data_IF_881759169067
#
_entry.id   IF_881759169067
#
_cell.length_a   1.000
_cell.length_b   1.000
_cell.length_c   1.000
_cell.angle_alpha   90.00
_cell.angle_beta   90.00
_cell.angle_gamma   90.00
#
_symmetry.space_group_name_H-M   'P 1'
#
loop_
_entity.id
_entity.type
_entity.pdbx_description
1 polymer ?
#
# COMPACT_ATOMS: atom_id res chain seq x y z
N UNK A 1 -62.44 -13.50 26.92
CA UNK A 1 -62.05 -12.12 26.72
C UNK A 1 -60.56 -12.48 26.89
N UNK A 2 -59.70 -12.31 25.20
CA UNK A 2 -58.63 -13.22 25.49
C UNK A 2 -57.36 -12.16 26.48
N UNK A 3 -56.70 -12.48 27.04
CA UNK A 3 -55.55 -11.98 27.56
C UNK A 3 -53.99 -12.74 26.86
N UNK A 4 -53.26 -12.55 25.73
CA UNK A 4 -52.19 -13.25 25.37
C UNK A 4 -51.22 -12.08 26.70
N UNK A 5 -50.41 -13.09 27.10
CA UNK A 5 -49.56 -12.53 27.47
C UNK A 5 -48.32 -13.07 27.32
N UNK A 6 -47.19 -11.63 26.78
CA UNK A 6 -45.95 -12.15 25.76
C UNK A 6 -45.22 -12.69 26.10
N UNK A 7 -44.56 -13.84 25.35
CA UNK A 7 -43.17 -14.36 25.38
C UNK A 7 -42.66 -13.20 24.87
N UNK A 8 -42.00 -12.36 25.28
CA UNK A 8 -40.60 -11.23 24.74
C UNK A 8 -39.41 -11.22 25.65
N UNK A 9 -39.39 -11.93 26.66
CA UNK A 9 -38.25 -11.79 27.35
C UNK A 9 -37.09 -12.51 27.78
N UNK A 10 -37.00 -13.32 26.46
CA UNK A 10 -35.67 -14.33 26.12
C UNK A 10 -35.40 -14.12 24.03
N UNK A 11 -34.27 -13.20 24.18
CA UNK A 11 -34.34 -12.87 22.98
C UNK A 11 -33.10 -11.73 22.47
N UNK A 12 -32.71 -11.21 24.31
CA UNK A 12 -32.42 -9.83 24.25
C UNK A 12 -30.22 -9.92 24.90
N UNK A 13 -29.99 -11.26 24.48
CA UNK A 13 -28.82 -11.34 24.70
C UNK A 13 -27.82 -12.12 24.41
N UNK A 14 -28.09 -12.50 22.61
CA UNK A 14 -27.63 -13.08 21.97
C UNK A 14 -27.08 -12.63 20.55
N UNK A 15 -26.73 -11.38 20.64
CA UNK A 15 -26.21 -10.62 19.37
C UNK A 15 -24.74 -9.94 20.09
N UNK A 16 -24.00 -11.62 20.32
CA UNK A 16 -22.83 -11.81 19.91
C UNK A 16 -22.56 -10.96 18.46
N UNK A 17 -21.37 -10.32 18.19
CA UNK A 17 -20.79 -9.41 17.09
C UNK A 17 -20.92 -10.88 16.21
N UNK A 18 -21.57 -11.07 15.28
CA UNK A 18 -21.06 -11.34 13.86
C UNK A 18 -20.99 -10.84 13.03
N UNK A 19 -19.42 -10.86 12.93
CA UNK A 19 -18.63 -9.91 12.24
C UNK A 19 -18.97 -10.65 10.78
N UNK A 20 -19.92 -10.07 10.17
CA UNK A 20 -20.26 -10.72 8.85
C UNK A 20 -18.59 -10.78 8.02
N UNK A 21 -18.30 -12.04 7.51
CA UNK A 21 -17.03 -11.66 7.35
C UNK A 21 -17.36 -10.90 5.59
N UNK A 22 -16.34 -9.79 6.10
CA UNK A 22 -16.69 -8.45 4.66
C UNK A 22 -16.28 -9.35 3.49
N UNK A 23 -16.88 -10.31 2.86
CA UNK A 23 -16.02 -10.68 1.78
C UNK A 23 -15.74 -9.84 0.92
N UNK A 24 -14.28 -9.46 0.65
CA UNK A 24 -13.55 -8.54 -0.19
C UNK A 24 -14.45 -9.03 -1.12
N UNK A 25 -14.42 -7.94 -2.38
CA UNK A 25 -14.62 -7.48 -3.47
C UNK A 25 -13.80 -8.60 -4.57
N UNK A 26 -12.19 -8.71 -3.94
CA UNK A 26 -11.44 -10.14 -4.58
C UNK A 26 -10.93 -10.76 -3.04
N UNK A 27 -11.29 -12.01 -3.10
CA UNK A 27 -10.44 -12.35 -1.90
C UNK A 27 -9.14 -12.80 -2.44
N UNK A 28 -8.16 -12.66 -1.08
CA UNK A 28 -6.40 -12.54 -0.83
C UNK A 28 -6.28 -13.67 -0.91
N UNK A 29 -5.17 -14.80 -1.59
CA UNK A 29 -4.93 -15.77 -1.03
C UNK A 29 -4.00 -15.36 0.27
N UNK A 30 -3.55 -16.60 1.24
CA UNK A 30 -2.89 -15.97 2.21
C UNK A 30 -3.51 -15.16 3.22
N UNK A 31 -4.22 -14.06 2.80
CA UNK A 31 -4.45 -12.92 3.88
C UNK A 31 -5.80 -13.54 3.88
N UNK A 32 -6.10 -14.55 5.58
CA UNK A 32 -7.08 -14.58 5.83
C UNK A 32 -7.85 -13.66 6.51
N UNK A 33 -7.14 -12.47 7.23
CA UNK A 33 -7.90 -11.13 7.66
C UNK A 33 -8.56 -10.50 6.61
N UNK A 34 -8.09 -10.26 5.69
CA UNK A 34 -9.04 -9.39 4.94
C UNK A 34 -8.46 -8.07 5.70
N UNK A 35 -7.89 -7.95 6.74
CA UNK A 35 -7.76 -6.12 7.03
C UNK A 35 -6.07 -5.63 7.35
N UNK A 36 -6.35 -4.05 7.17
CA UNK A 36 -5.03 -3.78 7.58
C UNK A 36 -4.90 -3.44 8.82
N UNK A 37 -3.34 -3.76 9.28
CA UNK A 37 -2.29 -3.77 11.02
C UNK A 37 -3.09 -1.94 11.19
N UNK A 38 -3.15 -2.02 12.32
CA UNK A 38 -3.72 -0.49 13.03
C UNK A 38 -2.63 -0.12 13.60
N UNK A 39 -1.77 0.81 13.46
CA UNK A 39 -0.97 1.61 14.54
C UNK A 39 -1.54 2.35 15.51
N UNK A 40 -1.37 2.26 16.35
CA UNK A 40 -1.62 3.42 17.50
C UNK A 40 -0.86 4.89 16.88
N UNK A 41 -1.38 5.90 17.82
CA UNK A 41 -0.81 6.98 17.63
C UNK A 41 0.19 6.97 18.79
N UNK A 42 1.33 7.50 17.82
CA UNK A 42 2.74 7.33 18.56
C UNK A 42 3.51 6.07 18.26
N UNK A 43 3.16 5.39 17.99
CA UNK A 43 3.60 4.12 17.51
C UNK A 43 3.92 3.36 16.16
N UNK A 44 3.65 4.28 14.97
CA UNK A 44 4.00 4.24 14.01
C UNK A 44 5.27 4.42 13.42
N UNK A 45 5.83 3.50 12.50
CA UNK A 45 7.32 2.50 11.97
C UNK A 45 7.71 3.74 11.83
N UNK A 46 9.34 4.12 11.98
CA UNK A 46 10.07 4.86 11.90
C UNK A 46 10.89 4.25 10.25
N UNK A 47 10.81 5.07 9.54
CA UNK A 47 10.89 4.65 8.17
C UNK A 47 12.04 4.78 7.71
N UNK A 48 13.47 3.76 8.13
CA UNK A 48 14.62 3.86 7.51
C UNK A 48 15.46 2.66 7.30
N UNK A 49 14.05 1.53 7.03
CA UNK A 49 14.27 -0.06 6.28
C UNK A 49 15.38 -0.74 7.23
N UNK A 50 15.37 -0.33 8.79
CA UNK A 50 15.21 -1.56 9.67
C UNK A 50 13.47 -1.85 10.39
N UNK A 51 13.51 -2.62 10.14
CA UNK A 51 12.29 -3.41 9.89
C UNK A 51 11.89 -4.52 11.38
N UNK A 52 12.61 -3.75 12.13
CA UNK A 52 12.39 -4.15 13.64
C UNK A 52 10.88 -4.13 14.60
N UNK A 53 10.40 -2.54 13.77
CA UNK A 53 8.95 -2.24 14.35
C UNK A 53 7.74 -3.02 13.90
N UNK A 54 7.94 -4.04 12.34
CA UNK A 54 7.21 -4.90 12.45
C UNK A 54 6.98 -5.92 12.69
N UNK A 55 8.38 -6.80 13.77
CA UNK A 55 7.98 -7.98 14.17
C UNK A 55 6.39 -7.94 14.97
N UNK A 56 6.07 -7.49 15.88
CA UNK A 56 4.86 -7.16 16.29
C UNK A 56 4.00 -7.16 16.38
N UNK A 57 3.86 -6.93 14.54
CA UNK A 57 2.69 -7.71 13.40
C UNK A 57 2.23 -9.24 13.46
N UNK A 58 1.48 -9.35 14.02
CA UNK A 58 0.83 -11.13 13.47
C UNK A 58 1.58 -11.81 11.50
N UNK A 59 1.89 -13.04 12.17
CA UNK A 59 1.89 -13.37 10.77
C UNK A 59 0.99 -13.50 9.72
N UNK A 60 -0.20 -13.56 10.40
CA UNK A 60 -1.97 -13.11 9.23
C UNK A 60 -1.97 -11.85 8.63
N UNK A 61 -1.47 -10.88 8.82
CA UNK A 61 -1.54 -9.82 8.34
C UNK A 61 -0.34 -9.35 7.34
N UNK A 62 0.43 -10.56 7.24
CA UNK A 62 2.06 -10.61 6.08
C UNK A 62 0.95 -11.45 4.49
N UNK A 63 1.83 -10.57 3.40
CA UNK A 63 1.29 -11.26 2.42
C UNK A 63 2.54 -12.04 1.90
N UNK A 64 3.05 -13.61 2.11
CA UNK A 64 3.67 -14.29 1.88
C UNK A 64 4.13 -14.23 -0.03
N UNK A 65 5.53 -14.39 -0.20
CA UNK A 65 5.39 -14.56 -2.28
C UNK A 65 4.37 -15.78 -2.94
N UNK A 66 4.27 -16.60 -1.95
CA UNK A 66 3.41 -17.76 -2.50
C UNK A 66 2.28 -17.56 -3.04
N UNK A 67 1.40 -16.42 -2.27
CA UNK A 67 -0.03 -15.58 -2.47
C UNK A 67 0.13 -14.67 -3.53
N UNK A 68 0.96 -14.27 -4.33
CA UNK A 68 0.77 -13.92 -5.21
C UNK A 68 0.53 -14.14 -6.67
N UNK A 69 0.06 -13.40 -7.25
CA UNK A 69 -0.39 -14.12 -8.56
C UNK A 69 0.57 -13.22 -10.07
N UNK A 70 1.54 -14.01 -10.75
CA UNK A 70 2.12 -13.98 -11.77
C UNK A 70 1.14 -13.34 -12.87
N UNK A 71 1.74 -12.27 -13.72
CA UNK A 71 0.47 -11.19 -13.90
C UNK A 71 1.15 -11.44 -16.03
N UNK A 72 2.24 -11.84 -16.23
CA UNK A 72 2.87 -11.24 -17.37
C UNK A 72 3.58 -12.87 -18.26
N UNK A 73 4.26 -13.50 -17.20
CA UNK A 73 4.90 -15.12 -17.69
C UNK A 73 3.56 -15.90 -18.02
N UNK A 74 2.68 -15.81 -17.37
CA UNK A 74 1.93 -16.88 -16.90
C UNK A 74 2.17 -18.19 -16.10
N UNK A 75 2.95 -17.60 -15.46
CA UNK A 75 3.73 -18.82 -14.17
C UNK A 75 2.88 -18.93 -13.02
N UNK A 76 1.38 -18.09 -13.18
CA UNK A 76 0.28 -18.04 -12.11
C UNK A 76 1.10 -18.05 -10.66
N UNK A 77 1.03 -19.45 -9.87
CA UNK A 77 1.43 -19.39 -8.34
C UNK A 77 3.18 -19.87 -8.34
N UNK A 78 3.22 -20.74 -9.84
CA UNK A 78 4.64 -21.41 -9.63
C UNK A 78 6.13 -20.70 -9.89
N UNK A 79 6.45 -19.90 -8.52
CA UNK A 79 7.16 -18.71 -8.24
C UNK A 79 8.27 -19.78 -8.12
N UNK A 80 9.78 -19.15 -8.30
CA UNK A 80 10.89 -19.29 -7.99
C UNK A 80 11.41 -18.40 -7.10
N UNK A 81 11.70 -19.12 -5.70
CA UNK A 81 12.35 -18.31 -4.43
C UNK A 81 13.95 -17.90 -5.08
N UNK A 82 14.38 -18.74 -5.84
CA UNK A 82 16.18 -18.67 -5.71
C UNK A 82 16.66 -17.65 -7.21
N UNK A 83 15.28 -16.82 -7.29
CA UNK A 83 15.06 -15.66 -8.48
C UNK A 83 14.74 -14.51 -7.64
N UNK A 84 13.26 -14.41 -7.38
CA UNK A 84 12.38 -13.53 -6.19
C UNK A 84 11.77 -14.19 -5.34
N UNK A 85 12.28 -13.49 -4.42
CA UNK A 85 11.44 -14.14 -3.33
C UNK A 85 11.29 -12.43 -2.05
N UNK A 86 9.56 -12.28 -1.51
CA UNK A 86 9.26 -11.52 -1.22
C UNK A 86 8.46 -11.43 -0.06
N UNK A 87 7.96 -10.94 0.84
CA UNK A 87 6.61 -10.13 1.92
C UNK A 87 6.54 -9.44 2.11
N UNK A 88 4.92 -9.08 1.68
CA UNK A 88 4.60 -7.43 2.19
C UNK A 88 3.84 -7.64 3.44
N UNK A 89 3.26 -6.49 3.85
CA UNK A 89 2.65 -6.17 4.89
C UNK A 89 1.99 -4.76 4.64
N UNK A 90 0.31 -4.30 4.91
CA UNK A 90 -0.29 -2.98 5.00
C UNK A 90 -0.52 -2.66 6.43
N UNK A 91 -0.61 -1.83 7.03
CA UNK A 91 -1.01 -1.21 8.09
C UNK A 91 -1.43 0.48 8.00
N UNK A 92 -2.23 0.88 8.87
CA UNK A 92 -2.88 2.10 8.84
C UNK A 92 -2.89 2.67 10.17
N UNK A 93 -2.89 4.35 10.22
CA UNK A 93 -3.07 4.91 11.66
C UNK A 93 -3.89 6.14 11.39
N UNK A 94 -4.96 6.08 12.55
CA UNK A 94 -5.88 7.13 12.78
C UNK A 94 -5.04 8.41 13.43
N UNK A 95 -4.00 8.01 13.93
CA UNK A 95 -3.23 8.98 14.66
C UNK A 95 -2.34 10.23 13.26
N UNK A 96 -1.82 9.64 12.10
CA UNK A 96 -1.04 10.24 11.27
C UNK A 96 -1.98 10.71 10.02
N UNK A 97 -3.05 10.15 10.04
CA UNK A 97 -4.08 9.98 8.67
C UNK A 97 -2.63 8.90 7.56
N UNK A 98 -2.71 8.03 7.89
CA UNK A 98 -1.35 7.66 6.85
C UNK A 98 -1.82 5.90 6.69
N UNK A 99 -1.14 5.29 5.41
CA UNK A 99 -1.27 4.04 5.02
C UNK A 99 0.22 3.89 5.04
N UNK A 100 0.32 2.95 5.58
CA UNK A 100 2.37 1.88 5.77
C UNK A 100 2.28 0.92 5.54
N UNK A 101 3.43 0.78 4.55
CA UNK A 101 3.88 -0.47 3.16
C UNK A 101 4.99 -0.97 3.85
N UNK A 102 5.47 -2.21 4.14
CA UNK A 102 6.85 -3.05 4.24
C UNK A 102 6.90 -4.07 3.70
N UNK A 103 7.86 -4.17 2.55
CA UNK A 103 8.20 -5.37 1.92
C UNK A 103 9.73 -5.45 2.61
N UNK A 104 9.62 -6.95 2.62
CA UNK A 104 11.16 -7.88 2.12
C UNK A 104 11.52 -8.62 1.42
N UNK A 105 12.76 -8.19 0.74
CA UNK A 105 12.17 -8.67 -1.00
C UNK A 105 14.23 -9.48 -0.74
N UNK A 106 13.85 -10.75 -1.18
CA UNK A 106 15.24 -11.24 -1.78
C UNK A 106 14.77 -11.21 -3.32
N UNK A 107 16.42 -10.63 -4.17
CA UNK A 107 16.52 -10.87 -5.68
C UNK A 107 17.63 -11.23 -6.32
N UNK A 108 17.94 -12.32 -7.29
CA UNK A 108 18.96 -12.60 -7.91
C UNK A 108 19.46 -11.46 -8.61
N UNK A 109 18.89 -10.71 -9.32
CA UNK A 109 19.28 -9.17 -9.79
C UNK A 109 18.84 -8.27 -9.81
N UNK A 110 18.92 -7.15 -8.86
CA UNK A 110 18.04 -5.86 -8.44
C UNK A 110 18.87 -4.81 -9.63
N UNK A 111 17.56 -5.32 -10.90
CA UNK A 111 17.96 -3.90 -12.03
C UNK A 111 17.48 -2.31 -11.64
N UNK A 112 18.58 -1.38 -11.96
CA UNK A 112 18.16 -0.24 -11.83
C UNK A 112 18.72 0.20 -13.65
N UNK A 113 18.66 -0.49 -14.08
CA UNK A 113 19.48 0.03 -15.18
C UNK A 113 18.10 0.07 -16.43
N UNK A 114 17.24 -0.94 -16.30
CA UNK A 114 16.13 -1.34 -16.89
C UNK A 114 15.30 -0.02 -17.77
N UNK A 115 14.94 -0.36 -19.35
CA UNK A 115 14.50 0.14 -20.19
C UNK A 115 12.64 -0.52 -20.65
N UNK A 116 11.79 0.63 -19.76
CA UNK A 116 10.79 0.31 -20.42
C UNK A 116 9.21 1.04 -19.78
N UNK A 117 8.02 0.22 -20.62
CA UNK A 117 6.95 1.08 -20.22
C UNK A 117 6.33 1.06 -19.27
N UNK A 118 6.25 -0.18 -18.07
CA UNK A 118 6.07 -0.29 -16.81
C UNK A 118 7.27 -0.17 -15.82
N UNK A 119 6.96 0.61 -14.82
CA UNK A 119 8.12 1.26 -13.93
C UNK A 119 9.34 1.77 -14.36
N UNK A 120 9.30 2.50 -15.54
CA UNK A 120 10.47 2.58 -16.46
C UNK A 120 11.41 1.40 -16.68
N UNK A 121 11.04 0.19 -16.77
CA UNK A 121 11.99 -0.96 -16.49
C UNK A 121 12.74 -1.19 -15.68
N UNK A 122 12.58 -0.42 -14.73
CA UNK A 122 13.25 -1.47 -13.31
C UNK A 122 12.24 -1.73 -12.36
N UNK A 123 12.91 -2.58 -11.32
CA UNK A 123 12.91 -2.95 -10.59
C UNK A 123 11.42 -2.18 -9.76
N UNK A 124 10.70 -2.66 -9.25
CA UNK A 124 9.20 -1.54 -8.20
C UNK A 124 8.43 -2.17 -7.39
N UNK A 125 7.88 -1.57 -7.13
CA UNK A 125 6.23 -1.51 -5.94
C UNK A 125 5.49 -0.80 -6.00
N UNK A 126 4.72 -1.31 -7.67
CA UNK A 126 3.39 -0.58 -7.74
C UNK A 126 2.27 -0.59 -6.55
N UNK A 127 1.38 0.08 -6.05
CA UNK A 127 0.60 0.32 -5.15
C UNK A 127 -0.05 0.64 -5.66
N UNK A 128 -1.61 0.69 -5.60
CA UNK A 128 -2.65 1.08 -5.97
C UNK A 128 -3.83 1.26 -5.17
N UNK A 129 -4.26 2.21 -5.00
CA UNK A 129 -5.57 3.00 -3.62
C UNK A 129 -6.61 3.30 -4.21
N UNK A 130 -7.33 3.05 -3.51
CA UNK A 130 -8.55 3.86 -4.16
C UNK A 130 -9.87 3.86 -2.10
N UNK A 131 -9.28 5.07 -1.53
CA UNK A 131 -9.49 5.44 -0.08
C UNK A 131 -10.61 5.53 0.14
N UNK A 132 -11.68 5.78 -0.42
CA UNK A 132 -13.24 5.98 -0.31
C UNK A 132 -13.76 4.46 -1.05
N UNK A 133 -13.33 3.58 -1.89
CA UNK A 133 -13.85 2.81 -2.54
C UNK A 133 -14.72 2.93 -3.70
N UNK A 134 -14.27 3.66 -4.24
CA UNK A 134 -15.63 3.99 -5.15
C UNK A 134 -15.68 3.41 -6.81
N UNK A 135 -14.19 2.50 -6.89
CA UNK A 135 -13.60 1.80 -8.05
C UNK A 135 -13.18 2.59 -9.25
N UNK A 136 -13.15 3.75 -8.66
CA UNK A 136 -12.24 4.20 -10.09
C UNK A 136 -11.71 3.73 -10.48
N UNK A 137 -10.96 4.65 -11.84
CA UNK A 137 -9.72 4.61 -12.58
C UNK A 137 -8.93 5.20 -12.14
N UNK A 138 -7.28 4.94 -12.04
CA UNK A 138 -6.31 5.48 -11.39
C UNK A 138 -5.74 6.67 -12.66
N UNK A 139 -6.26 6.53 -13.87
CA UNK A 139 -6.14 7.33 -15.12
C UNK A 139 -6.58 7.59 -16.02
N UNK A 140 -6.61 9.10 -16.60
CA UNK A 140 -7.75 9.35 -17.52
C UNK A 140 -7.24 9.26 -19.03
N UNK A 141 -7.71 8.36 -20.35
CA UNK A 141 -7.00 8.25 -21.06
C UNK A 141 -7.13 9.41 -22.32
N UNK A 142 -6.49 9.50 -23.17
CA UNK A 142 -5.92 10.63 -24.11
C UNK A 142 -7.50 10.58 -24.62
N UNK A 143 -8.53 10.27 -24.89
CA UNK A 143 -9.57 10.53 -25.35
C UNK A 143 -10.87 11.04 -24.66
N UNK A 144 -10.30 10.40 -23.40
CA UNK A 144 -11.77 10.95 -21.60
C UNK A 144 -11.87 12.52 -22.09
N UNK A 145 -10.85 13.50 -22.53
CA UNK A 145 -10.70 14.75 -22.06
C UNK A 145 -9.69 15.42 -23.50
N UNK A 146 -11.05 16.45 -24.01
CA UNK A 146 -9.87 16.89 -25.28
C UNK A 146 -8.37 18.13 -24.79
N UNK A 147 -9.11 18.66 -23.32
CA UNK A 147 -8.41 19.58 -22.13
C UNK A 147 -7.09 18.85 -21.85
N UNK A 148 -5.94 19.55 -22.03
CA UNK A 148 -5.03 18.73 -21.10
C UNK A 148 -4.76 18.73 -19.78
N UNK A 149 -5.32 20.03 -19.31
CA UNK A 149 -5.06 20.21 -18.00
C UNK A 149 -6.07 19.52 -17.78
N UNK A 150 -7.49 19.12 -18.27
CA UNK A 150 -8.69 18.56 -17.55
C UNK A 150 -8.26 17.24 -17.13
N UNK A 151 -7.61 16.23 -18.39
CA UNK A 151 -7.01 15.29 -18.41
C UNK A 151 -5.97 15.00 -17.25
N UNK A 152 -4.79 16.25 -17.13
CA UNK A 152 -4.22 16.20 -15.66
C UNK A 152 -4.59 15.91 -14.61
N UNK A 153 -5.71 16.80 -14.40
CA UNK A 153 -6.57 16.46 -13.28
C UNK A 153 -7.56 15.50 -12.83
N UNK A 154 -7.39 14.66 -14.03
CA UNK A 154 -8.05 13.66 -13.50
C UNK A 154 -7.04 12.41 -13.75
N UNK A 155 -5.66 12.50 -13.75
CA UNK A 155 -4.80 11.22 -13.38
C UNK A 155 -4.52 10.91 -11.63
N UNK A 156 -4.99 10.11 -11.43
CA UNK A 156 -4.63 9.70 -9.82
C UNK A 156 -5.79 10.74 -9.17
N UNK A 157 -6.98 10.92 -9.33
CA UNK A 157 -7.94 11.69 -8.79
C UNK A 157 -8.95 10.92 -7.39
N UNK A 158 -9.12 10.24 -8.15
CA UNK A 158 -10.23 9.43 -7.31
C UNK A 158 -9.18 7.90 -6.25
N UNK A 159 -8.65 7.47 -7.71
CA UNK A 159 -7.86 6.17 -7.25
C UNK A 159 -6.61 6.68 -7.50
N UNK A 160 -5.71 6.25 -6.89
CA UNK A 160 -3.89 6.50 -6.96
C UNK A 160 -3.33 5.62 -7.14
N UNK A 161 -2.58 5.47 -8.39
CA UNK A 161 -1.38 4.27 -8.90
C UNK A 161 -0.47 4.64 -8.87
N UNK A 162 0.93 4.31 -7.73
CA UNK A 162 2.20 4.90 -8.35
C UNK A 162 3.16 3.87 -7.98
N UNK A 163 4.12 3.96 -8.87
CA UNK A 163 5.40 2.72 -8.89
C UNK A 163 6.49 3.55 -7.85
N UNK A 164 6.60 2.31 -6.81
CA UNK A 164 8.14 2.88 -6.20
C UNK A 164 9.41 2.52 -6.21
N UNK A 165 10.68 2.35 -6.20
CA UNK A 165 11.74 2.21 -6.85
C UNK A 165 12.74 2.92 -5.50
N UNK A 166 13.69 1.76 -5.61
CA UNK A 166 14.20 2.18 -4.35
C UNK A 166 16.09 1.03 -4.97
N UNK A 167 17.48 1.86 -5.03
CA UNK A 167 17.34 3.57 -4.79
C UNK A 167 16.75 4.31 -5.73
N UNK A 168 16.20 6.12 -5.56
CA UNK A 168 15.43 6.82 -6.36
C UNK A 168 16.18 6.57 -7.63
N UNK A 169 15.17 6.95 -8.90
CA UNK A 169 15.55 6.97 -10.13
C UNK A 169 16.49 8.09 -10.36
N UNK A 170 17.73 8.39 -11.10
CA UNK A 170 18.71 9.32 -11.18
C UNK A 170 18.34 9.72 -12.41
N UNK A 171 17.57 9.48 -13.70
CA UNK A 171 17.57 9.97 -15.23
C UNK A 171 16.36 10.56 -15.22
N UNK A 172 16.30 12.02 -15.72
CA UNK A 172 15.04 12.65 -16.03
C UNK A 172 14.38 11.91 -17.30
N UNK A 173 14.63 10.97 -18.36
CA UNK A 173 13.98 10.29 -19.38
C UNK A 173 13.09 9.20 -18.75
N UNK A 174 13.44 8.84 -17.13
CA UNK A 174 12.44 7.94 -16.37
C UNK A 174 11.53 9.18 -15.47
N UNK A 175 10.88 8.21 -14.53
CA UNK A 175 10.26 8.65 -13.55
C UNK A 175 11.24 9.12 -12.75
N UNK A 176 11.51 10.19 -12.16
CA UNK A 176 12.71 10.82 -10.87
C UNK A 176 12.36 11.02 -9.78
N UNK A 177 13.09 10.15 -8.91
CA UNK A 177 12.72 9.79 -7.27
C UNK A 177 12.14 8.62 -7.12
N UNK A 178 11.74 8.81 -5.83
CA UNK A 178 11.16 6.94 -5.42
C UNK A 178 10.06 6.72 -5.35
N UNK A 179 9.08 7.73 -5.83
CA UNK A 179 7.69 7.40 -6.02
C UNK A 179 7.09 8.16 -7.06
N UNK A 180 7.42 7.48 -8.45
CA UNK A 180 6.37 8.03 -9.86
C UNK A 180 4.95 7.11 -9.78
N UNK A 181 4.17 8.77 -9.27
CA UNK A 181 2.60 8.65 -9.54
C UNK A 181 2.19 8.63 -11.11
N UNK A 182 1.55 7.50 -11.39
CA UNK A 182 1.50 7.14 -12.57
C UNK A 182 0.77 8.29 -13.18
N UNK A 183 1.13 8.64 -14.64
CA UNK A 183 0.79 9.78 -15.46
C UNK A 183 0.96 11.03 -14.70
N UNK A 184 1.10 11.61 -12.95
CA UNK A 184 0.56 12.65 -12.81
C UNK A 184 1.90 13.46 -13.06
N UNK A 185 1.20 14.82 -13.07
CA UNK A 185 2.43 15.80 -13.23
C UNK A 185 3.02 16.36 -11.74
N UNK A 186 1.95 15.61 -10.30
CA UNK A 186 2.37 16.15 -9.17
C UNK A 186 3.95 15.78 -8.84
N UNK A 187 4.51 17.07 -7.94
CA UNK A 187 5.79 17.14 -7.59
C UNK A 187 5.98 17.48 -6.18
N UNK A 188 4.74 17.57 -5.57
CA UNK A 188 4.89 17.15 -4.41
C UNK A 188 4.22 16.32 -2.83
N UNK A 189 4.20 15.04 -3.83
CA UNK A 189 3.49 13.86 -3.04
C UNK A 189 3.81 13.15 -2.66
N UNK A 190 5.20 13.10 -2.63
CA UNK A 190 6.59 12.09 -2.17
C UNK A 190 6.92 12.94 -0.98
N UNK A 191 6.93 14.22 -0.75
CA UNK A 191 7.50 14.77 0.34
C UNK A 191 6.54 14.44 1.49
N UNK A 192 7.47 15.06 2.96
CA UNK A 192 7.09 15.14 3.73
C UNK A 192 5.80 15.97 3.67
N UNK A 193 4.58 15.85 4.05
CA UNK A 193 4.13 15.14 5.01
C UNK A 193 3.04 13.90 4.46
N UNK A 194 3.68 13.98 3.09
CA UNK A 194 2.21 12.90 2.04
C UNK A 194 2.93 11.75 1.63
N UNK A 195 4.43 12.20 1.24
CA UNK A 195 5.19 10.71 1.49
C UNK A 195 6.02 10.73 2.27
N UNK A 196 7.07 9.29 2.58
CA UNK A 196 8.25 9.25 2.64
C UNK A 196 8.36 7.62 3.24
N UNK A 197 9.72 7.19 3.09
CA UNK A 197 10.69 5.91 2.69
C UNK A 197 11.41 5.72 3.73
N UNK A 198 12.03 4.31 3.86
CA UNK A 198 12.93 3.99 4.61
C UNK A 198 13.37 2.68 3.79
N UNK A 199 14.53 2.52 3.04
CA UNK A 199 15.21 1.47 2.72
C UNK A 199 16.61 1.04 3.17
N UNK A 200 16.97 -0.04 3.19
CA UNK A 200 18.29 -0.79 3.12
C UNK A 200 18.57 -1.81 2.33
N UNK A 201 19.60 -2.22 1.87
CA UNK A 201 19.85 -3.29 0.76
C UNK A 201 21.18 -3.56 1.46
N UNK A 202 21.30 -5.42 1.45
CA UNK A 202 22.23 -6.21 1.42
C UNK A 202 22.36 -6.79 0.12
N UNK A 203 23.78 -6.23 -0.34
CA UNK A 203 23.89 -6.29 -2.08
C UNK A 203 24.62 -4.74 -2.58
N UNK A 204 24.51 -4.97 -4.15
CA UNK A 204 24.63 -3.96 -5.26
C UNK A 204 23.32 -4.13 -6.35
N UNK A 205 22.93 -2.89 -6.43
CA UNK A 205 21.68 -3.09 -7.68
C UNK A 205 22.84 -3.03 -8.90
N UNK A 206 22.16 -3.79 -9.60
CA UNK A 206 23.04 -4.38 -11.08
C UNK A 206 24.24 -4.96 -11.19
N UNK A 207 23.77 -5.84 -9.79
CA UNK A 207 25.49 -6.93 -9.36
C UNK A 207 25.38 -8.11 -9.29
N UNK A 208 24.04 -8.55 -9.20
CA UNK A 208 24.01 -10.07 -8.17
C UNK A 208 22.92 -9.54 -7.22
N UNK A 209 22.57 -10.60 -6.66
CA UNK A 209 21.72 -10.65 -5.49
C UNK A 209 21.88 -9.58 -4.27
N UNK A 210 20.39 -9.19 -4.43
CA UNK A 210 19.96 -7.91 -3.29
C UNK A 210 19.09 -8.90 -1.89
N UNK A 211 19.39 -8.08 -0.85
CA UNK A 211 17.90 -8.11 -0.44
C UNK A 211 17.76 -7.23 -0.05
N UNK A 212 16.04 -6.46 -0.10
CA UNK A 212 15.73 -5.34 0.44
C UNK A 212 14.84 -5.14 1.42
N UNK A 213 15.09 -4.30 2.53
CA UNK A 213 14.02 -3.93 3.44
C UNK A 213 13.61 -2.78 3.19
N UNK A 214 12.17 -2.81 2.86
CA UNK A 214 11.38 -1.49 2.24
C UNK A 214 10.59 -0.82 3.24
N UNK A 215 10.37 0.46 3.39
CA UNK A 215 9.13 0.94 3.91
C UNK A 215 8.72 2.01 3.23
N UNK A 216 7.35 2.49 2.79
CA UNK A 216 6.85 3.56 2.63
C UNK A 216 5.99 4.08 3.43
N UNK A 217 5.32 5.10 3.83
CA UNK A 217 3.86 5.77 4.06
C UNK A 217 3.84 6.66 3.03
N UNK A 218 2.13 6.67 2.54
CA UNK A 218 1.40 7.88 1.91
C UNK A 218 0.50 8.22 2.45
N UNK A 219 -0.10 9.10 2.39
CA UNK A 219 -1.39 10.35 2.13
C UNK A 219 -2.26 9.49 0.94
N UNK A 220 -3.64 9.64 1.69
CA UNK A 220 -4.43 9.00 0.75
C UNK A 220 -5.52 9.97 0.52
N UNK A 221 -6.17 9.75 -0.74
CA UNK A 221 -6.83 11.06 -0.81
C UNK A 221 -8.49 10.55 -1.43
N UNK A 222 -9.61 11.70 -1.46
CA UNK A 222 -11.22 11.60 -1.69
C UNK A 222 -10.97 12.18 -3.35
N UNK A 223 -10.09 13.12 -3.22
CA UNK A 223 -10.07 14.04 -4.44
C UNK A 223 -8.67 14.65 -4.77
N UNK A 224 -8.02 14.08 -5.25
CA UNK A 224 -6.37 14.37 -5.14
C UNK A 224 -6.06 15.59 -6.63
N UNK A 225 -5.59 16.68 -6.63
CA UNK A 225 -5.08 17.59 -7.36
C UNK A 225 -3.40 18.08 -7.14
N UNK A 226 -3.27 17.60 -8.73
CA UNK A 226 -1.43 17.12 -9.15
C UNK A 226 -0.89 18.69 -8.70
N UNK A 227 -1.61 19.89 -8.68
CA UNK A 227 -1.12 20.86 -8.00
C UNK A 227 -0.54 21.22 -6.63
N UNK A 228 -0.89 20.90 -6.07
CA UNK A 228 -0.72 21.12 -4.42
C UNK A 228 -2.08 20.31 -3.49
N UNK A 229 -1.56 20.16 -2.48
CA UNK A 229 -2.47 19.01 -1.52
C UNK A 229 -3.73 20.27 -0.91
N UNK A 230 -3.23 21.68 -1.30
CA UNK A 230 -4.10 22.91 -0.80
C UNK A 230 -5.68 22.56 -1.76
N UNK A 231 -5.77 22.53 -2.75
CA UNK A 231 -6.72 21.72 -3.94
C UNK A 231 -6.95 20.34 -3.79
N UNK A 232 -6.50 19.15 -2.93
CA UNK A 232 -6.82 18.27 -2.50
C UNK A 232 -7.53 18.16 -1.57
N UNK A 233 -8.43 16.92 -1.45
CA UNK A 233 -9.37 16.51 -0.14
C UNK A 233 -8.53 15.18 0.19
N UNK A 234 -8.21 15.24 1.21
CA UNK A 234 -7.36 14.43 2.05
C UNK A 234 -8.36 13.15 2.87
N UNK A 235 -8.63 12.11 2.24
CA UNK A 235 -9.60 11.09 3.02
C UNK A 235 -9.44 11.01 4.33
N UNK A 236 -10.04 10.72 5.31
CA UNK A 236 -9.92 10.45 6.83
C UNK A 236 -10.26 8.88 7.07
N UNK A 237 -9.25 8.14 6.90
CA UNK A 237 -9.09 6.64 7.32
C UNK A 237 -9.95 6.79 9.00
N UNK A 238 -10.97 5.64 8.64
CA UNK A 238 -11.42 5.24 9.84
C UNK A 238 -11.99 4.09 10.10
N UNK A 239 -11.35 3.91 11.23
CA UNK A 239 -12.30 2.24 11.63
C UNK A 239 -13.12 1.57 11.37
N UNK A 240 -13.32 0.59 10.14
CA UNK A 240 -14.53 -0.16 9.99
C UNK A 240 -14.84 0.32 8.78
N UNK A 241 -13.93 1.35 8.25
CA UNK A 241 -14.18 1.83 6.44
C UNK A 241 -13.47 0.44 5.72
N UNK A 242 -13.84 -0.09 4.97
CA UNK A 242 -13.47 -0.47 3.44
C UNK A 242 -12.77 -0.08 2.66
N UNK A 243 -11.45 -0.24 2.25
CA UNK A 243 -10.58 0.67 1.06
C UNK A 243 -10.49 -0.21 0.19
N UNK A 244 -10.40 0.13 -1.56
CA UNK A 244 -9.57 -0.85 -2.14
C UNK A 244 -8.20 -0.35 -2.30
N UNK A 245 -7.29 -1.53 -2.07
CA UNK A 245 -5.97 -2.02 -2.07
C UNK A 245 -5.25 -3.09 -2.90
N UNK A 246 -4.44 -2.48 -3.97
CA UNK A 246 -3.75 -3.50 -4.68
C UNK A 246 -2.49 -3.48 -4.30
N UNK A 247 -1.18 -3.90 -5.15
CA UNK A 247 0.05 -3.82 -5.20
C UNK A 247 0.11 -4.92 -6.33
N UNK A 248 1.50 -4.77 -7.16
CA UNK A 248 2.44 -5.62 -7.86
C UNK A 248 3.85 -5.24 -7.47
N UNK A 249 4.37 -6.47 -7.20
CA UNK A 249 6.04 -6.49 -7.28
C UNK A 249 6.56 -6.79 -8.79
N UNK A 250 7.06 -5.78 -9.15
CA UNK A 250 7.74 -5.61 -10.60
C UNK A 250 9.51 -6.25 -10.16
N UNK A 251 9.91 -7.15 -11.33
CA UNK A 251 11.25 -8.21 -11.40
C UNK A 251 11.76 -7.79 -12.56
N UNK A 252 12.33 -6.91 -12.73
CA UNK A 252 13.05 -6.66 -14.62
C UNK A 252 13.95 -6.83 -14.57
N UNK A 253 14.90 -8.66 -14.70
CA UNK A 253 16.48 -9.13 -15.17
C UNK A 253 16.69 -8.29 -16.37
N UNK A 254 16.57 -7.07 -16.84
CA UNK A 254 16.89 -6.42 -18.22
C UNK A 254 18.71 -6.33 -18.36
N UNK A 255 19.20 -8.25 -18.28
CA UNK A 255 20.12 -8.27 -19.21
C UNK A 255 19.99 -8.45 -20.32
N UNK A 256 20.27 -6.96 -21.46
CA UNK A 256 20.93 -6.42 -22.45
C UNK A 256 20.47 -6.39 -23.68
N UNK A 257 18.74 -7.13 -23.85
CA UNK A 257 17.76 -6.20 -25.08
C UNK A 257 16.73 -6.39 -25.04
N UNK A 258 16.11 -4.55 -25.13
CA UNK A 258 14.92 -5.09 -24.74
C UNK A 258 13.78 -6.00 -25.65
N UNK A 259 12.72 -6.80 -24.86
CA UNK A 259 12.11 -7.77 -24.87
C UNK A 259 10.80 -7.04 -25.42
N UNK A 260 10.90 -6.29 -25.92
CA UNK A 260 9.82 -5.72 -26.68
C UNK A 260 8.69 -4.74 -25.42
N UNK A 261 9.25 -4.11 -24.76
CA UNK A 261 8.90 -3.82 -23.91
C UNK A 261 7.98 -4.72 -22.25
N UNK A 262 7.65 -5.89 -22.40
CA UNK A 262 7.76 -6.77 -21.44
C UNK A 262 8.68 -6.63 -20.06
N UNK A 263 7.82 -6.16 -19.21
CA UNK A 263 9.13 -6.20 -17.73
C UNK A 263 8.92 -7.69 -17.56
N UNK A 264 10.50 -8.18 -17.35
CA UNK A 264 10.09 -9.18 -16.35
C UNK A 264 9.67 -9.70 -15.62
N UNK A 265 8.47 -10.73 -15.23
CA UNK A 265 7.99 -10.89 -14.03
C UNK A 265 7.01 -9.32 -13.57
N UNK A 266 5.75 -9.77 -13.05
CA UNK A 266 4.59 -8.98 -12.29
C UNK A 266 4.50 -9.84 -11.51
N UNK A 267 4.00 -9.58 -9.95
CA UNK A 267 3.24 -10.67 -9.09
C UNK A 267 2.70 -9.72 -8.53
N UNK A 268 1.03 -9.69 -8.65
CA UNK A 268 -0.31 -8.98 -7.48
C UNK A 268 -0.64 -10.03 -6.74
N UNK A 269 -1.29 -9.18 -5.89
CA UNK A 269 -1.98 -9.82 -4.58
C UNK A 269 -3.29 -10.48 -4.84
N UNK A 270 -3.86 -10.28 -6.08
CA UNK A 270 -5.23 -10.95 -6.62
C UNK A 270 -4.93 -11.20 -7.92
N UNK A 271 -5.70 -12.34 -8.43
CA UNK A 271 -5.76 -12.66 -9.85
C UNK A 271 -6.03 -11.83 -11.12
N UNK A 272 -6.65 -10.69 -10.42
CA UNK A 272 -7.18 -9.76 -11.38
C UNK A 272 -6.27 -8.51 -11.84
N UNK A 273 -5.72 -8.90 -13.31
CA UNK A 273 -4.17 -7.82 -13.76
C UNK A 273 -4.89 -6.73 -13.86
N UNK A 274 -6.34 -6.70 -14.06
CA UNK A 274 -6.84 -5.01 -14.49
C UNK A 274 -6.82 -4.55 -13.53
N UNK A 275 -6.36 -4.84 -12.14
CA UNK A 275 -6.26 -3.38 -10.83
C UNK A 275 -5.14 -2.40 -11.49
N UNK A 276 -4.15 -2.74 -12.37
CA UNK A 276 -3.52 -1.40 -12.68
C UNK A 276 -4.25 -0.54 -13.62
N UNK A 277 -5.43 -0.40 -14.21
CA UNK A 277 -6.31 0.72 -14.68
C UNK A 277 -7.32 0.94 -14.03
N UNK A 278 -8.30 0.40 -12.90
CA UNK A 278 -9.30 0.40 -11.74
C UNK A 278 -8.99 -0.29 -10.82
N UNK A 279 -9.90 0.57 -9.69
CA UNK A 279 -9.80 -0.18 -8.52
C UNK A 279 -11.51 -1.00 -8.27
N UNK A 280 -12.09 -1.02 -9.11
CA UNK A 280 -13.31 -2.21 -9.35
C UNK A 280 -12.60 -3.43 -9.18
N UNK A 281 -11.43 -3.75 -9.87
CA UNK A 281 -10.48 -4.60 -9.46
C UNK A 281 -9.14 -4.84 -8.58
N UNK A 282 -9.07 -3.80 -7.44
CA UNK A 282 -8.67 -3.62 -6.64
C UNK A 282 -9.54 -5.05 -5.16
N UNK A 283 -8.46 -5.12 -4.26
CA UNK A 283 -8.69 -5.87 -3.31
C UNK A 283 -9.30 -5.33 -2.31
N UNK A 284 -10.32 -6.14 -0.93
CA UNK A 284 -10.84 -5.21 -0.54
C UNK A 284 -10.00 -5.28 1.14
N UNK A 285 -9.99 -4.29 1.42
CA UNK A 285 -9.34 -4.24 3.09
C UNK A 285 -9.95 -3.16 4.28
N UNK A 286 -10.24 -4.06 5.33
CA UNK A 286 -10.88 -3.39 6.13
C UNK A 286 -9.99 -2.67 6.88
N UNK A 287 -10.11 -1.51 7.72
CA UNK A 287 -9.74 -0.46 8.54
C UNK A 287 -9.83 -0.77 9.92
N UNK A 288 -9.08 -2.29 9.98
CA UNK A 288 -9.58 -3.00 11.39
C UNK A 288 -9.31 -1.93 12.88
N UNK A 289 -9.97 -2.06 13.89
CA UNK A 289 -9.45 -1.68 15.52
C UNK A 289 -7.79 -1.87 15.57
N UNK A 290 -7.06 -1.69 16.70
CA UNK A 290 -6.41 -1.96 16.99
C UNK A 290 -6.21 -3.78 17.40
N UNK A 291 -5.44 -3.98 17.06
CA UNK A 291 -5.27 -5.87 17.31
C UNK A 291 -5.12 -5.91 18.65
N UNK A 292 -5.69 -7.07 19.79
CA UNK A 292 -6.04 -7.04 20.97
C UNK A 292 -4.63 -8.27 20.85
N UNK A 293 -3.84 -8.85 20.29
CA UNK A 293 -3.41 -9.36 20.22
C UNK A 293 -1.69 -8.87 20.71
N UNK A 294 -1.19 -7.72 20.22
CA UNK A 294 -0.63 -7.33 19.88
C UNK A 294 0.10 -6.63 21.04
N UNK A 295 0.86 -6.31 22.09
CA UNK A 295 1.80 -5.29 23.00
C UNK A 295 2.43 -4.67 22.54
N UNK A 296 2.31 -3.04 21.97
CA UNK A 296 2.59 -1.77 21.78
C UNK A 296 3.60 -1.33 22.80
N UNK A 297 4.03 -2.10 23.88
CA UNK A 297 4.60 -1.87 25.21
C UNK A 297 6.14 -2.02 25.07
N UNK A 298 6.28 -3.11 23.86
CA UNK A 298 7.59 -3.18 23.54
C UNK A 298 8.23 -2.69 22.35
N UNK A 299 7.73 -1.38 22.04
CA UNK A 299 7.86 -0.54 20.98
C UNK A 299 8.72 0.48 21.39
N UNK A 300 9.41 1.23 20.91
CA UNK A 300 9.87 2.81 21.51
C UNK A 300 8.79 3.67 20.65
N UNK A 301 8.60 4.43 21.35
CA UNK A 301 7.86 5.15 20.91
C UNK A 301 8.04 6.28 20.42
N UNK A 302 8.07 6.50 19.65
CA UNK A 302 8.38 7.42 18.25
C UNK A 302 8.29 8.81 18.65
N UNK A 303 8.03 9.03 20.05
CA UNK A 303 7.68 10.48 20.66
C UNK A 303 9.13 10.27 21.55
N UNK A 304 10.02 11.40 20.76
CA UNK A 304 11.18 11.90 22.12
C UNK A 304 10.71 12.27 23.24
N UNK A 305 11.46 12.12 24.51
CA UNK A 305 11.03 12.40 25.79
C UNK A 305 10.86 13.98 25.94
N UNK A 306 11.30 14.59 25.03
CA UNK A 306 11.73 16.15 25.00
C UNK A 306 10.65 16.80 24.12
N UNK A 307 9.28 15.83 23.50
CA UNK A 307 8.43 16.52 22.41
C UNK A 307 7.61 17.13 22.84
N UNK A 308 7.52 18.32 22.29
CA UNK A 308 6.21 19.57 22.61
C UNK A 308 5.03 18.95 22.35
N UNK A 309 4.83 17.59 22.10
CA UNK A 309 3.27 16.90 22.72
C UNK A 309 3.28 16.75 23.72
N UNK A 310 4.39 15.87 24.52
CA UNK A 310 4.15 15.43 25.71
C UNK A 310 4.24 16.58 26.85
N UNK A 311 4.53 17.82 26.24
CA UNK A 311 4.94 19.07 27.34
C UNK A 311 2.98 19.50 27.63
N UNK A 312 3.06 19.59 26.28
CA UNK A 312 1.21 19.96 26.01
C UNK A 312 0.32 18.73 26.53
N UNK A 313 0.50 17.43 26.55
CA UNK A 313 -0.66 16.46 26.92
C UNK A 313 -0.19 16.83 28.55
N UNK A 314 0.93 17.05 29.35
CA UNK A 314 0.94 17.27 30.47
C UNK A 314 -0.02 18.47 31.16
N UNK A 315 -0.34 19.74 30.21
CA UNK A 315 -0.98 20.48 31.12
C UNK A 315 -2.40 20.41 30.53
N UNK A 316 -3.15 19.36 29.93
CA UNK A 316 -3.95 18.76 29.85
C UNK A 316 -5.47 18.57 31.53
N UNK A 317 -4.26 18.14 32.46
CA UNK A 317 -4.52 17.29 33.15
C UNK A 317 -4.47 18.00 34.49
N UNK A 318 -4.62 19.16 34.23
CA UNK A 318 -5.03 20.22 35.38
C UNK A 318 -6.38 21.08 35.59
#
# INVERSE_FOLDING_TARGET
MKKVFSIVAMLAVGLMLSASAVSAHVPIEGIESGTLFQWPAGQEPMLDGDLSEWDIVPDDYYVPFDSHFEYYLGLGLENDESNLSFRTVAGWSAGTNRLYFMMERFDNYWDRNGVGAVAAGDDSWEIMIDADHGGDRHFALPDDFEDADERQRNQGRFAQNAHHCWPDMPDANRAVGWKWFFNSNSTWHEDAPWGDYGFQLDGAVNSGEVTARIEVMTAVWDDFHWIGPDDSIEHTLTEGNTIGLGWVVHDTDSDEEDNGGASDGGWGINPNIQMWFDCVNCSDFLLAPIDPRVDFSSIPTAVEEDSWARIKAAYIQQ
#
